data_IF_348194298224
#
_entry.id   IF_348194298224
#
_cell.length_a   1.000
_cell.length_b   1.000
_cell.length_c   1.000
_cell.angle_alpha   90.00
_cell.angle_beta   90.00
_cell.angle_gamma   90.00
#
_symmetry.space_group_name_H-M   'P 1'
#
loop_
_entity.id
_entity.type
_entity.pdbx_description
1 polymer ?
#
# COMPACT_ATOMS: atom_id res chain seq x y z
N UNK A 1 -2.03 4.86 -34.16
CA UNK A 1 -1.04 3.18 -34.59
C UNK A 1 -1.16 2.36 -35.78
N UNK A 2 -0.07 2.19 -36.95
CA UNK A 2 -0.77 0.99 -37.64
C UNK A 2 -0.54 0.03 -37.48
N UNK A 3 -1.05 -1.03 -37.21
CA UNK A 3 -1.61 -2.60 -37.01
C UNK A 3 -0.34 -3.35 -37.21
N UNK A 4 0.98 -3.47 -36.23
CA UNK A 4 2.07 -4.32 -36.98
C UNK A 4 1.90 -5.64 -37.19
N UNK A 5 1.17 -6.58 -35.52
CA UNK A 5 1.28 -7.70 -35.51
C UNK A 5 -0.48 -8.70 -36.19
N UNK A 6 -0.34 -9.77 -36.12
CA UNK A 6 -1.57 -10.53 -36.70
C UNK A 6 -2.80 -10.58 -35.50
N UNK A 7 -2.62 -10.24 -34.75
CA UNK A 7 -3.67 -9.65 -33.53
C UNK A 7 -4.13 -8.60 -33.64
N UNK A 8 -3.55 -7.55 -33.80
CA UNK A 8 -3.54 -5.64 -34.22
C UNK A 8 -4.76 -5.69 -35.69
N UNK A 9 -3.93 -6.64 -36.64
CA UNK A 9 -4.89 -6.86 -37.38
C UNK A 9 -6.02 -7.60 -37.11
N UNK A 10 -6.29 -8.28 -36.75
CA UNK A 10 -7.81 -9.05 -36.39
C UNK A 10 -8.34 -7.80 -35.38
N UNK A 11 -7.82 -7.37 -34.51
CA UNK A 11 -8.75 -6.54 -33.56
C UNK A 11 -9.23 -5.24 -34.69
N UNK A 12 -8.33 -4.69 -35.51
CA UNK A 12 -9.12 -3.69 -36.21
C UNK A 12 -10.06 -4.18 -37.25
N UNK A 13 -9.96 -5.13 -38.14
CA UNK A 13 -10.88 -5.95 -38.60
C UNK A 13 -12.22 -6.03 -37.66
N UNK A 14 -11.53 -6.69 -36.57
CA UNK A 14 -13.09 -6.88 -35.69
C UNK A 14 -13.69 -5.11 -35.28
N UNK A 15 -12.99 -4.47 -35.76
CA UNK A 15 -13.66 -3.35 -34.58
C UNK A 15 -14.72 -2.61 -36.26
N UNK A 16 -14.24 -2.79 -37.17
CA UNK A 16 -15.09 -2.34 -38.42
C UNK A 16 -16.93 -3.16 -38.30
N UNK A 17 -17.60 -1.97 -38.36
CA UNK A 17 -19.36 -2.62 -37.92
C UNK A 17 -19.60 -2.68 -36.83
N UNK A 18 -19.01 -2.05 -35.61
CA UNK A 18 -19.36 -2.61 -34.01
C UNK A 18 -20.31 -1.71 -33.95
N UNK A 19 -21.78 -2.19 -33.41
CA UNK A 19 -22.61 -1.48 -33.20
C UNK A 19 -23.11 -0.56 -32.13
N UNK A 20 -23.91 0.35 -32.67
CA UNK A 20 -23.60 1.54 -30.96
C UNK A 20 -24.14 0.82 -29.88
N UNK A 21 -24.29 1.72 -28.87
CA UNK A 21 -24.12 1.17 -27.71
C UNK A 21 -25.71 1.01 -27.94
N UNK A 22 -26.54 -0.04 -27.03
CA UNK A 22 -28.12 -0.04 -26.66
C UNK A 22 -28.38 1.24 -25.80
N UNK A 23 -30.00 1.54 -26.51
CA UNK A 23 -30.68 2.34 -25.50
C UNK A 23 -30.79 2.06 -23.87
N UNK A 24 -30.82 1.12 -23.96
CA UNK A 24 -31.59 -0.04 -22.72
C UNK A 24 -29.95 0.17 -21.38
N UNK A 25 -29.29 -0.31 -22.37
CA UNK A 25 -27.50 0.38 -21.64
C UNK A 25 -26.98 1.90 -21.07
N UNK A 26 -27.90 2.46 -22.19
CA UNK A 26 -27.80 4.01 -21.78
C UNK A 26 -28.62 4.38 -20.75
N UNK A 27 -29.91 3.96 -20.85
CA UNK A 27 -30.62 4.25 -19.43
C UNK A 27 -30.45 3.64 -18.51
N UNK A 28 -29.93 2.47 -18.20
CA UNK A 28 -29.14 1.97 -17.17
C UNK A 28 -27.93 2.56 -16.81
N UNK A 29 -26.88 3.03 -17.08
CA UNK A 29 -26.05 4.38 -17.00
C UNK A 29 -27.01 5.54 -16.31
N UNK A 30 -27.39 5.96 -17.02
CA UNK A 30 -28.09 7.07 -16.42
C UNK A 30 -28.51 6.95 -15.21
N UNK A 31 -29.40 5.80 -14.62
CA UNK A 31 -30.21 5.50 -13.48
C UNK A 31 -28.78 4.85 -12.00
N UNK A 32 -27.83 4.48 -12.60
CA UNK A 32 -27.14 3.67 -11.42
C UNK A 32 -25.97 4.04 -11.63
N UNK A 33 -25.78 4.71 -12.54
CA UNK A 33 -24.21 5.34 -12.74
C UNK A 33 -24.03 6.52 -12.12
N UNK A 34 -24.93 7.87 -12.31
CA UNK A 34 -24.69 9.23 -12.55
C UNK A 34 -25.60 9.41 -10.91
N UNK A 35 -25.09 10.78 -10.55
CA UNK A 35 -25.40 11.35 -9.61
C UNK A 35 -26.86 12.33 -9.63
N UNK A 36 -28.05 11.95 -9.30
CA UNK A 36 -29.17 12.41 -9.09
C UNK A 36 -29.47 12.94 -8.80
N UNK A 37 -30.35 14.43 -8.52
CA UNK A 37 -30.72 15.74 -7.93
C UNK A 37 -31.72 16.52 -7.74
N UNK A 38 -32.28 16.56 -6.43
CA UNK A 38 -33.35 17.44 -6.14
C UNK A 38 -33.24 18.85 -6.10
N UNK A 39 -33.55 19.90 -6.25
CA UNK A 39 -32.97 21.02 -5.56
C UNK A 39 -34.38 21.16 -5.01
N UNK A 40 -33.89 21.96 -3.67
CA UNK A 40 -35.29 22.35 -2.57
C UNK A 40 -35.14 24.20 -2.62
N UNK A 41 -35.91 24.47 -2.67
CA UNK A 41 -36.31 25.97 -1.76
C UNK A 41 -36.82 26.25 -0.42
N UNK A 42 -37.29 27.37 -0.41
CA UNK A 42 -37.86 27.10 1.39
C UNK A 42 -39.42 26.73 0.88
N UNK A 43 -39.65 26.79 2.08
CA UNK A 43 -41.23 25.92 2.38
C UNK A 43 -41.05 24.28 1.45
N UNK A 44 -40.07 23.66 1.38
CA UNK A 44 -40.04 22.41 0.45
C UNK A 44 -40.42 22.38 -0.32
N UNK A 45 -40.49 23.75 -1.36
CA UNK A 45 -40.73 23.23 -3.04
C UNK A 45 -39.59 22.82 -3.55
N UNK A 46 -39.67 21.32 -4.34
CA UNK A 46 -38.73 20.90 -4.73
C UNK A 46 -38.79 20.63 -6.17
N UNK A 47 -37.54 20.56 -6.80
CA UNK A 47 -37.35 20.31 -8.09
C UNK A 47 -36.75 19.13 -8.63
N UNK A 48 -37.56 17.80 -9.05
CA UNK A 48 -36.62 17.23 -9.55
C UNK A 48 -35.50 17.30 -10.93
N UNK A 49 -34.68 17.23 -10.63
CA UNK A 49 -33.17 17.54 -11.81
C UNK A 49 -33.37 16.92 -13.31
N UNK A 50 -33.58 15.35 -13.18
CA UNK A 50 -33.76 14.87 -13.78
C UNK A 50 -34.78 14.70 -15.03
N UNK A 51 -36.63 14.77 -14.30
CA UNK A 51 -37.27 15.34 -15.61
C UNK A 51 -38.34 16.86 -15.07
N UNK A 52 -37.53 17.21 -15.01
CA UNK A 52 -37.89 19.15 -14.29
C UNK A 52 -39.29 18.97 -13.23
N UNK A 53 -39.91 17.94 -12.82
CA UNK A 53 -40.98 18.07 -11.88
C UNK A 53 -40.80 18.50 -10.97
N UNK A 54 -41.98 19.51 -10.29
CA UNK A 54 -41.87 20.14 -8.85
C UNK A 54 -43.01 20.07 -7.91
N UNK A 55 -42.30 19.87 -6.88
CA UNK A 55 -43.56 19.14 -6.29
C UNK A 55 -43.25 19.46 -4.53
N UNK A 56 -43.94 19.69 -3.61
CA UNK A 56 -43.95 19.96 -2.14
C UNK A 56 -43.43 18.98 -1.62
N UNK A 57 -42.57 18.82 -0.64
CA UNK A 57 -41.49 17.56 0.28
C UNK A 57 -41.11 18.66 1.46
N UNK A 58 -40.77 17.19 2.57
CA UNK A 58 -40.48 18.02 3.62
C UNK A 58 -38.94 18.70 4.02
N UNK A 59 -38.89 19.74 4.67
CA UNK A 59 -37.52 20.27 4.50
C UNK A 59 -36.56 19.88 4.92
N UNK A 60 -36.44 18.91 6.02
CA UNK A 60 -35.26 18.06 6.28
C UNK A 60 -34.82 17.16 6.04
N UNK A 61 -35.48 16.43 4.50
CA UNK A 61 -35.05 15.39 3.58
C UNK A 61 -33.90 15.59 3.11
N UNK A 62 -32.93 14.67 3.36
CA UNK A 62 -31.59 14.61 2.64
C UNK A 62 -31.97 14.16 1.03
N UNK A 63 -32.73 12.46 1.23
CA UNK A 63 -33.13 11.85 0.05
C UNK A 63 -34.48 11.96 -0.14
N UNK A 64 -35.30 12.09 -1.53
CA UNK A 64 -36.61 11.77 -1.74
C UNK A 64 -36.67 10.76 -2.92
N UNK A 65 -37.89 11.03 -3.52
CA UNK A 65 -38.29 10.11 -4.95
C UNK A 65 -39.02 10.82 -5.30
N UNK A 66 -38.90 10.93 -6.75
CA UNK A 66 -39.39 11.99 -7.65
C UNK A 66 -40.74 11.16 -7.64
N UNK A 67 -42.14 11.72 -7.95
CA UNK A 67 -43.48 10.97 -7.86
C UNK A 67 -43.64 10.90 -9.50
N UNK A 68 -43.28 12.00 -10.52
CA UNK A 68 -43.03 11.46 -11.94
C UNK A 68 -42.29 10.87 -12.35
N UNK A 69 -41.05 10.23 -12.39
CA UNK A 69 -39.95 9.34 -12.22
C UNK A 69 -39.78 8.80 -11.72
N UNK A 70 -39.92 8.60 -10.38
CA UNK A 70 -39.71 7.86 -9.60
C UNK A 70 -38.06 7.84 -9.03
N UNK A 71 -37.31 8.47 -9.54
CA UNK A 71 -35.77 8.74 -9.52
C UNK A 71 -35.65 8.46 -7.75
N UNK A 72 -34.66 8.13 -7.66
CA UNK A 72 -33.77 8.33 -6.26
C UNK A 72 -32.82 9.54 -6.10
N UNK A 73 -33.32 10.29 -5.33
CA UNK A 73 -32.82 12.18 -5.59
C UNK A 73 -31.73 12.13 -4.38
N UNK A 74 -30.88 12.96 -4.37
CA UNK A 74 -30.09 13.79 -3.33
C UNK A 74 -30.82 15.43 -3.18
N UNK A 75 -31.60 15.50 -1.70
CA UNK A 75 -31.99 16.95 -1.62
C UNK A 75 -30.86 18.16 -1.48
N UNK A 76 -30.92 18.97 -2.36
CA UNK A 76 -29.50 20.17 -2.57
C UNK A 76 -30.46 21.35 -1.69
N UNK A 77 -30.36 21.88 -1.03
CA UNK A 77 -30.93 23.25 -0.34
C UNK A 77 -30.07 24.30 -1.31
N UNK A 78 -30.67 24.80 -2.35
CA UNK A 78 -30.25 25.89 -3.81
C UNK A 78 -30.55 26.28 -4.60
N UNK A 79 -30.34 27.67 -4.56
CA UNK A 79 -31.11 28.83 -5.59
C UNK A 79 -30.07 28.25 -7.04
N UNK A 80 -29.44 27.05 -6.98
CA UNK A 80 -29.27 27.36 -8.49
C UNK A 80 -29.93 26.38 -9.57
N UNK A 81 -29.62 26.87 -10.14
CA UNK A 81 -30.58 26.62 -11.98
C UNK A 81 -30.09 25.85 -12.57
N UNK A 82 -29.02 25.10 -12.51
CA UNK A 82 -28.48 24.12 -13.54
C UNK A 82 -26.81 23.35 -12.30
N UNK A 83 -27.38 22.20 -12.54
CA UNK A 83 -25.86 21.32 -12.77
C UNK A 83 -25.43 20.05 -13.30
N UNK A 84 -24.48 19.55 -13.28
CA UNK A 84 -24.20 18.66 -14.17
C UNK A 84 -23.68 17.65 -13.65
N UNK A 85 -23.69 15.97 -13.64
CA UNK A 85 -23.05 14.89 -13.63
C UNK A 85 -21.86 14.26 -14.08
N UNK A 86 -20.97 14.07 -13.99
CA UNK A 86 -20.34 13.18 -15.09
C UNK A 86 -19.97 11.69 -14.65
N UNK A 87 -19.97 10.47 -14.94
CA UNK A 87 -19.29 8.90 -14.97
C UNK A 87 -18.88 8.80 -15.83
N UNK A 88 -17.86 7.84 -16.01
CA UNK A 88 -17.95 6.68 -16.62
C UNK A 88 -18.23 5.32 -16.86
N UNK A 89 -18.43 4.21 -17.40
CA UNK A 89 -18.70 2.84 -17.30
C UNK A 89 -18.65 1.67 -18.14
N UNK A 90 -18.84 0.76 -18.34
CA UNK A 90 -18.24 -0.16 -19.33
C UNK A 90 -19.16 -1.18 -19.71
N UNK A 91 -19.40 -1.57 -21.28
CA UNK A 91 -20.52 -2.82 -21.62
C UNK A 91 -19.09 -3.82 -22.16
N UNK A 92 -19.61 -4.96 -21.70
CA UNK A 92 -18.51 -6.18 -22.38
C UNK A 92 -19.71 -7.10 -23.21
N UNK A 93 -19.46 -7.17 -23.91
CA UNK A 93 -19.18 -7.57 -25.31
C UNK A 93 -18.55 -8.48 -25.76
N UNK A 94 -19.22 -9.53 -26.86
CA UNK A 94 -18.03 -10.89 -27.52
C UNK A 94 -18.53 -10.24 -28.96
N UNK A 95 -16.85 -10.46 -29.50
CA UNK A 95 -16.75 -10.50 -31.42
C UNK A 95 -16.14 -10.90 -31.93
N UNK A 96 -16.11 -12.43 -33.14
CA UNK A 96 -15.64 -12.98 -33.57
C UNK A 96 -14.94 -13.78 -32.52
N UNK A 97 -14.91 -14.06 -31.58
CA UNK A 97 -14.53 -14.78 -30.54
C UNK A 97 -13.51 -13.98 -29.58
N UNK A 98 -13.44 -12.37 -29.87
CA UNK A 98 -12.91 -11.81 -28.73
C UNK A 98 -13.64 -10.80 -27.87
N UNK A 99 -13.16 -11.73 -26.37
CA UNK A 99 -13.58 -10.21 -25.52
C UNK A 99 -13.34 -8.99 -25.86
N UNK A 100 -14.55 -8.16 -25.66
CA UNK A 100 -14.32 -6.59 -26.15
C UNK A 100 -15.22 -6.02 -24.38
N UNK A 101 -14.29 -5.39 -23.76
CA UNK A 101 -14.49 -3.87 -22.99
C UNK A 101 -14.96 -2.93 -23.16
N UNK A 102 -16.09 -1.95 -24.08
CA UNK A 102 -15.94 -0.97 -24.06
C UNK A 102 -17.15 0.04 -22.73
N UNK A 103 -15.66 1.03 -23.16
CA UNK A 103 -15.93 1.98 -21.72
C UNK A 103 -16.64 3.37 -22.94
N UNK A 104 -17.38 3.97 -21.30
CA UNK A 104 -18.04 5.20 -22.32
C UNK A 104 -17.96 6.44 -20.80
N UNK A 105 -18.11 7.65 -21.52
CA UNK A 105 -18.04 8.58 -20.64
C UNK A 105 -19.35 9.01 -20.82
N UNK A 106 -20.37 9.19 -19.94
CA UNK A 106 -21.40 10.01 -19.82
C UNK A 106 -21.87 11.30 -19.03
N UNK A 107 -22.66 12.07 -19.36
CA UNK A 107 -22.53 13.40 -18.90
C UNK A 107 -23.95 13.92 -19.12
N UNK A 108 -24.86 13.94 -17.80
CA UNK A 108 -25.92 15.13 -18.18
C UNK A 108 -25.85 16.61 -17.08
N UNK A 109 -26.50 17.24 -18.04
CA UNK A 109 -26.63 18.45 -17.60
C UNK A 109 -28.22 18.61 -17.34
N UNK A 110 -28.41 19.18 -16.10
CA UNK A 110 -29.61 19.32 -15.29
C UNK A 110 -30.07 20.53 -15.49
N UNK A 111 -31.07 21.21 -15.76
CA UNK A 111 -31.68 22.54 -15.43
C UNK A 111 -33.14 22.67 -15.12
N UNK A 112 -33.17 23.20 -13.99
CA UNK A 112 -34.51 23.32 -12.99
C UNK A 112 -35.87 23.38 -13.98
N UNK A 113 -36.40 22.69 -13.83
CA UNK A 113 -38.08 22.56 -14.39
C UNK A 113 -37.72 22.29 -15.80
N UNK A 114 -36.63 21.25 -16.72
CA UNK A 114 -36.48 20.69 -18.07
C UNK A 114 -35.93 19.19 -17.19
N UNK A 115 -36.44 18.31 -18.32
CA UNK A 115 -35.70 17.37 -18.84
C UNK A 115 -34.22 17.39 -18.64
N UNK A 116 -33.06 16.53 -18.15
CA UNK A 116 -31.52 16.54 -18.00
C UNK A 116 -31.20 16.29 -19.52
N UNK A 117 -30.53 16.09 -20.27
CA UNK A 117 -29.88 16.55 -21.28
C UNK A 117 -28.45 15.67 -21.27
N UNK A 118 -28.41 14.21 -21.86
CA UNK A 118 -27.79 12.86 -22.07
C UNK A 118 -26.92 12.98 -22.87
N UNK A 119 -25.40 13.13 -22.72
CA UNK A 119 -24.36 13.21 -23.64
C UNK A 119 -23.73 11.53 -23.70
N UNK A 120 -23.66 10.85 -23.99
CA UNK A 120 -22.79 9.40 -23.96
C UNK A 120 -21.86 9.41 -25.24
N UNK A 121 -20.21 9.07 -24.96
CA UNK A 121 -19.34 8.88 -25.72
C UNK A 121 -18.08 7.54 -25.45
N UNK A 122 -18.90 7.10 -26.28
CA UNK A 122 -17.55 5.93 -26.36
C UNK A 122 -15.84 6.32 -26.62
N UNK A 123 -14.82 5.79 -25.61
CA UNK A 123 -13.65 6.80 -25.26
C UNK A 123 -13.14 5.32 -25.67
N UNK A 124 -13.13 4.41 -24.97
CA UNK A 124 -11.81 3.30 -25.44
C UNK A 124 -12.66 1.85 -25.49
N UNK A 125 -12.29 0.90 -25.84
CA UNK A 125 -12.18 -0.76 -26.60
C UNK A 125 -11.35 -1.11 -26.04
N UNK A 126 -11.36 -2.00 -25.29
CA UNK A 126 -10.12 -2.74 -25.10
C UNK A 126 -10.38 -4.10 -25.48
N UNK A 127 -9.59 -5.02 -25.97
CA UNK A 127 -9.90 -6.30 -27.22
C UNK A 127 -9.06 -7.36 -26.25
N UNK A 128 -9.69 -8.29 -25.93
CA UNK A 128 -9.02 -9.29 -25.22
C UNK A 128 -8.77 -10.18 -25.63
N UNK A 129 -7.95 -11.34 -26.23
CA UNK A 129 -8.00 -12.42 -26.88
C UNK A 129 -8.28 -14.26 -26.22
N UNK A 130 -8.56 -15.52 -25.99
CA UNK A 130 -8.49 -16.35 -25.61
C UNK A 130 -7.14 -16.69 -24.60
N UNK A 131 -6.02 -16.36 -25.06
CA UNK A 131 -5.30 -15.93 -24.16
C UNK A 131 -4.85 -14.62 -23.29
N UNK A 132 -5.78 -14.04 -23.13
CA UNK A 132 -5.65 -12.95 -22.27
C UNK A 132 -4.81 -11.86 -23.00
N UNK A 133 -4.22 -11.58 -23.90
CA UNK A 133 -3.40 -10.89 -24.60
C UNK A 133 -4.36 -9.67 -24.70
N UNK A 134 -4.59 -8.44 -24.69
CA UNK A 134 -4.71 -7.26 -24.52
C UNK A 134 -4.63 -6.44 -25.53
N UNK A 135 -5.51 -5.62 -26.72
CA UNK A 135 -4.97 -4.46 -27.34
C UNK A 135 -6.24 -3.85 -27.13
N UNK A 136 -5.50 -2.32 -26.70
CA UNK A 136 -6.10 -0.98 -26.73
C UNK A 136 -6.62 0.06 -28.22
N UNK A 137 -7.91 -0.07 -28.48
CA UNK A 137 -8.53 1.25 -29.23
C UNK A 137 -8.74 2.27 -28.67
N UNK A 138 -8.69 3.74 -28.85
CA UNK A 138 -8.95 4.31 -27.76
C UNK A 138 -9.38 5.73 -28.38
N UNK A 139 -10.08 6.81 -27.81
CA UNK A 139 -10.00 8.07 -28.21
C UNK A 139 -8.68 8.32 -27.86
N UNK A 140 -7.88 9.82 -28.48
CA UNK A 140 -6.69 10.79 -27.46
C UNK A 140 -7.15 11.20 -26.52
N UNK A 141 -6.42 10.76 -25.65
CA UNK A 141 -6.58 11.38 -24.03
C UNK A 141 -5.20 12.59 -23.96
N UNK A 142 -5.46 13.56 -23.42
CA UNK A 142 -4.64 14.12 -22.41
C UNK A 142 -4.50 14.36 -21.44
N UNK A 143 -3.35 13.88 -20.63
CA UNK A 143 -3.54 13.71 -19.19
C UNK A 143 -2.08 14.99 -19.22
N UNK A 144 -2.69 15.78 -18.03
CA UNK A 144 -1.87 16.90 -17.35
C UNK A 144 -2.35 17.17 -16.25
N UNK A 145 -1.60 17.75 -15.26
CA UNK A 145 -1.54 18.40 -13.63
C UNK A 145 -3.18 18.35 -13.65
N UNK A 146 -3.67 19.40 -14.69
CA UNK A 146 -4.93 20.13 -14.30
C UNK A 146 -6.10 19.37 -14.98
N UNK A 147 -6.09 18.35 -16.42
CA UNK A 147 -6.71 17.54 -17.05
C UNK A 147 -6.41 16.31 -17.21
N UNK A 148 -7.57 15.71 -17.03
CA UNK A 148 -7.50 13.92 -17.50
C UNK A 148 -8.99 13.92 -18.41
N UNK A 149 -8.75 13.90 -19.93
CA UNK A 149 -9.69 14.48 -20.41
C UNK A 149 -9.87 13.23 -21.89
N UNK A 150 -10.76 13.00 -22.65
CA UNK A 150 -10.50 12.18 -23.93
C UNK A 150 -10.99 13.73 -24.76
N UNK A 151 -10.52 13.64 -25.91
CA UNK A 151 -10.34 14.47 -27.17
C UNK A 151 -11.92 13.63 -27.76
N UNK A 152 -13.07 13.83 -28.22
CA UNK A 152 -14.25 13.57 -27.95
C UNK A 152 -14.18 13.57 -29.58
N UNK A 153 -13.75 14.45 -30.56
CA UNK A 153 -13.34 14.86 -31.77
C UNK A 153 -12.53 14.03 -32.51
N UNK A 154 -11.69 13.00 -32.09
CA UNK A 154 -10.60 12.11 -32.26
C UNK A 154 -11.12 11.13 -32.39
N UNK A 155 -10.83 10.28 -33.55
CA UNK A 155 -10.71 8.76 -33.89
C UNK A 155 -10.53 7.79 -32.78
N UNK A 156 -11.29 6.83 -32.90
CA UNK A 156 -10.59 5.33 -31.85
C UNK A 156 -9.64 4.69 -32.27
N UNK A 157 -8.78 5.04 -32.23
CA UNK A 157 -7.70 4.25 -33.00
C UNK A 157 -6.56 3.06 -32.17
N UNK A 158 -5.92 2.32 -33.00
CA UNK A 158 -4.97 1.67 -32.06
C UNK A 158 -4.25 2.39 -31.17
N UNK A 159 -3.91 2.08 -30.08
CA UNK A 159 -2.93 2.94 -29.17
C UNK A 159 -1.75 1.87 -28.65
N UNK A 160 -0.85 2.48 -27.77
CA UNK A 160 0.17 1.48 -27.26
C UNK A 160 -0.11 1.45 -26.39
N UNK A 161 -0.42 0.45 -25.14
CA UNK A 161 -0.64 -0.34 -23.94
C UNK A 161 0.25 0.51 -22.98
N UNK A 162 0.19 1.61 -22.22
CA UNK A 162 0.65 2.23 -21.61
C UNK A 162 -0.29 2.98 -20.41
N UNK A 163 0.58 3.17 -19.91
CA UNK A 163 -0.12 4.10 -18.69
C UNK A 163 -1.47 5.31 -19.11
N UNK A 164 -0.97 5.90 -20.35
CA UNK A 164 -1.73 6.74 -20.42
C UNK A 164 -3.64 6.07 -21.21
N UNK A 165 -3.35 5.07 -21.47
CA UNK A 165 -4.33 4.04 -21.91
C UNK A 165 -4.44 2.61 -21.34
N UNK A 166 -4.17 2.51 -20.25
CA UNK A 166 -4.67 1.50 -19.17
C UNK A 166 -5.86 1.55 -19.00
N UNK A 167 -6.60 0.50 -18.75
CA UNK A 167 -7.89 0.30 -18.56
C UNK A 167 -8.42 1.09 -17.70
N UNK A 168 -9.45 1.97 -17.87
CA UNK A 168 -10.06 2.79 -16.18
C UNK A 168 -10.34 2.17 -15.48
N UNK A 169 -10.05 1.59 -14.18
CA UNK A 169 -10.04 0.55 -13.50
C UNK A 169 -11.88 0.88 -12.52
N UNK A 170 -12.51 -0.38 -12.13
CA UNK A 170 -13.17 0.25 -11.25
C UNK A 170 -14.65 0.89 -11.72
N UNK A 171 -14.63 1.13 -13.10
CA UNK A 171 -16.03 1.87 -13.41
C UNK A 171 -16.93 0.45 -13.62
N UNK A 172 -18.47 0.81 -13.17
CA UNK A 172 -19.35 0.21 -13.47
C UNK A 172 -19.84 -0.51 -14.55
N UNK A 173 -19.93 -1.69 -14.61
CA UNK A 173 -19.95 -2.74 -15.74
C UNK A 173 -21.48 -2.80 -15.64
N UNK A 174 -22.31 -2.33 -16.93
CA UNK A 174 -23.44 -2.90 -17.59
C UNK A 174 -24.05 -4.39 -17.50
N UNK A 175 -24.75 -4.96 -16.44
CA UNK A 175 -24.91 -6.34 -16.40
C UNK A 175 -25.37 -6.91 -17.71
N UNK A 176 -26.26 -5.89 -18.50
CA UNK A 176 -26.70 -6.59 -19.90
C UNK A 176 -25.18 -6.72 -20.38
N UNK A 177 -24.37 -8.10 -20.01
CA UNK A 177 -22.99 -8.30 -20.83
C UNK A 177 -22.94 -9.77 -21.72
N UNK A 178 -21.76 -9.75 -22.30
CA UNK A 178 -21.91 -10.93 -23.07
C UNK A 178 -20.13 -11.12 -23.02
N UNK A 179 -19.49 -12.73 -22.37
CA UNK A 179 -18.45 -12.94 -22.03
C UNK A 179 -18.10 -14.36 -23.11
N UNK A 180 -17.27 -14.32 -23.42
CA UNK A 180 -16.54 -15.44 -24.35
C UNK A 180 -16.82 -16.55 -23.10
N UNK A 181 -17.14 -17.45 -24.36
CA UNK A 181 -16.86 -19.07 -23.49
C UNK A 181 -15.95 -19.84 -22.36
N UNK A 182 -14.57 -19.39 -22.83
CA UNK A 182 -13.71 -20.12 -22.09
C UNK A 182 -13.62 -19.04 -20.97
N UNK A 183 -14.40 -17.85 -21.02
CA UNK A 183 -13.96 -17.01 -18.94
C UNK A 183 -14.90 -18.00 -18.46
N UNK A 184 -16.53 -18.09 -18.99
CA UNK A 184 -17.61 -18.78 -18.60
C UNK A 184 -16.84 -20.46 -17.88
N UNK A 185 -16.18 -20.67 -18.97
CA UNK A 185 -15.77 -22.19 -18.49
C UNK A 185 -14.49 -22.37 -17.62
N UNK A 186 -13.93 -21.07 -17.14
CA UNK A 186 -12.67 -21.28 -16.04
C UNK A 186 -13.49 -20.27 -14.87
N UNK A 187 -14.98 -20.18 -14.58
CA UNK A 187 -15.33 -20.23 -13.33
C UNK A 187 -16.28 -18.79 -13.27
N UNK A 188 -16.10 -17.94 -14.12
CA UNK A 188 -16.58 -16.90 -13.97
C UNK A 188 -18.37 -17.02 -13.43
N UNK A 189 -18.38 -16.60 -12.57
CA UNK A 189 -20.24 -16.35 -11.93
C UNK A 189 -21.29 -15.55 -12.48
N UNK A 190 -20.49 -14.47 -13.31
CA UNK A 190 -20.91 -13.26 -13.70
C UNK A 190 -20.70 -12.31 -12.70
N UNK A 191 -20.41 -12.10 -11.50
CA UNK A 191 -19.74 -11.33 -10.64
C UNK A 191 -18.21 -10.52 -10.71
N UNK A 192 -17.77 -9.82 -10.32
CA UNK A 192 -16.28 -9.55 -10.40
C UNK A 192 -15.83 -9.04 -8.98
N UNK A 193 -16.96 -9.45 -7.73
CA UNK A 193 -16.09 -10.10 -6.58
C UNK A 193 -15.09 -8.74 -6.36
N UNK A 194 -14.74 -7.73 -6.94
CA UNK A 194 -13.92 -6.32 -6.10
C UNK A 194 -13.30 -6.28 -6.94
N UNK A 195 -12.70 -7.07 -8.20
CA UNK A 195 -11.30 -7.10 -9.00
C UNK A 195 -11.98 -6.47 -10.12
N UNK A 196 -11.02 -5.52 -10.88
CA UNK A 196 -11.16 -5.03 -11.92
C UNK A 196 -11.51 -6.13 -13.04
N UNK A 197 -12.50 -5.88 -14.26
CA UNK A 197 -13.34 -6.94 -15.29
C UNK A 197 -11.64 -7.56 -16.13
N UNK A 198 -11.15 -6.38 -16.48
CA UNK A 198 -9.95 -6.94 -17.93
C UNK A 198 -8.93 -7.95 -16.82
N UNK A 199 -8.50 -7.40 -15.75
CA UNK A 199 -7.23 -8.38 -14.86
C UNK A 199 -8.15 -9.26 -14.58
N UNK A 200 -8.88 -9.40 -13.73
CA UNK A 200 -9.76 -11.02 -13.81
C UNK A 200 -9.58 -11.62 -14.68
N UNK A 201 -10.52 -10.83 -15.88
CA UNK A 201 -10.19 -12.09 -16.96
C UNK A 201 -9.40 -12.56 -17.91
N UNK A 202 -8.07 -11.54 -17.94
CA UNK A 202 -6.47 -11.90 -18.18
C UNK A 202 -6.42 -13.05 -16.74
N UNK A 203 -6.30 -12.61 -15.85
CA UNK A 203 -5.61 -14.11 -14.75
C UNK A 203 -6.34 -15.17 -14.85
N UNK A 204 -7.72 -15.12 -15.01
CA UNK A 204 -8.68 -16.81 -15.78
C UNK A 204 -8.22 -17.05 -16.71
N UNK A 205 -7.99 -16.38 -18.27
CA UNK A 205 -7.66 -16.94 -19.08
C UNK A 205 -5.64 -17.00 -18.93
N UNK A 206 -4.64 -16.57 -17.80
CA UNK A 206 -3.47 -17.07 -18.36
C UNK A 206 -2.93 -17.72 -16.96
N UNK A 207 -3.69 -18.09 -16.03
CA UNK A 207 -3.16 -19.23 -14.65
C UNK A 207 -3.96 -19.58 -13.89
N UNK A 208 -4.17 -21.01 -14.58
CA UNK A 208 -4.17 -21.98 -14.16
C UNK A 208 -4.76 -22.02 -12.23
N UNK A 209 -4.24 -21.25 -11.74
CA UNK A 209 -4.22 -21.39 -10.22
C UNK A 209 -5.22 -20.64 -9.78
N UNK A 210 -5.25 -19.56 -10.79
CA UNK A 210 -7.00 -18.38 -10.24
C UNK A 210 -7.81 -19.27 -11.14
N UNK A 211 -8.16 -19.78 -12.39
CA UNK A 211 -8.91 -20.68 -12.52
C UNK A 211 -9.22 -21.41 -11.89
N UNK A 212 -8.63 -21.97 -10.89
CA UNK A 212 -8.84 -23.45 -10.31
C UNK A 212 -9.41 -22.70 -8.84
N UNK A 213 -8.89 -21.49 -8.27
CA UNK A 213 -9.72 -21.11 -7.22
C UNK A 213 -10.79 -20.12 -7.77
N UNK A 214 -11.03 -19.45 -8.85
CA UNK A 214 -12.59 -19.35 -9.28
C UNK A 214 -13.77 -20.38 -9.20
N UNK A 215 -12.98 -21.99 -9.74
CA UNK A 215 -14.16 -22.81 -9.42
C UNK A 215 -14.15 -23.68 -8.65
N UNK A 216 -13.74 -23.04 -7.35
CA UNK A 216 -13.88 -23.10 -5.76
C UNK A 216 -14.63 -22.37 -4.97
N UNK A 217 -14.88 -21.01 -5.82
CA UNK A 217 -16.03 -19.93 -5.12
C UNK A 217 -15.30 -19.40 -4.37
N UNK A 218 -13.67 -19.24 -3.97
CA UNK A 218 -12.29 -18.43 -3.35
C UNK A 218 -12.20 -17.23 -4.06
N UNK A 219 -13.35 -16.39 -3.67
CA UNK A 219 -13.19 -14.79 -4.45
C UNK A 219 -11.94 -14.29 -3.50
N UNK A 220 -12.26 -14.72 -2.59
CA UNK A 220 -11.36 -13.52 -1.67
C UNK A 220 -9.44 -13.63 -1.92
N UNK A 221 -9.34 -15.15 -2.00
CA UNK A 221 -8.00 -16.02 -2.09
C UNK A 221 -7.99 -15.37 -4.05
N UNK A 222 -8.31 -15.31 -4.78
CA UNK A 222 -8.25 -14.49 -6.22
C UNK A 222 -8.08 -13.80 -5.98
N UNK A 223 -8.78 -12.37 -5.28
CA UNK A 223 -8.61 -11.04 -4.86
C UNK A 223 -7.05 -11.06 -4.43
N UNK A 224 -6.50 -11.71 -3.54
CA UNK A 224 -5.24 -11.37 -2.92
C UNK A 224 -4.68 -11.96 -4.17
N UNK A 225 -4.09 -12.92 -4.60
CA UNK A 225 -3.41 -13.25 -5.15
C UNK A 225 -2.97 -12.47 -6.56
N UNK A 226 -3.90 -11.59 -7.42
CA UNK A 226 -3.95 -11.14 -8.44
C UNK A 226 -2.89 -9.81 -7.37
N UNK A 227 -3.25 -9.29 -6.64
CA UNK A 227 -2.94 -7.90 -5.96
C UNK A 227 -1.49 -8.03 -6.06
N UNK A 228 -1.52 -9.96 -5.20
CA UNK A 228 0.07 -10.06 -4.76
C UNK A 228 0.68 -11.53 -5.52
N UNK A 229 0.92 -11.22 -6.76
CA UNK A 229 1.81 -12.12 -7.74
C UNK A 229 2.77 -12.97 -7.33
N UNK A 230 3.66 -12.17 -5.98
CA UNK A 230 4.67 -13.29 -5.66
C UNK A 230 4.22 -13.95 -4.55
N UNK A 231 3.31 -13.57 -4.11
CA UNK A 231 2.51 -14.73 -3.07
C UNK A 231 1.91 -15.99 -3.65
N UNK A 232 1.31 -15.70 -4.98
CA UNK A 232 0.90 -16.69 -5.37
C UNK A 232 1.97 -17.97 -5.93
N UNK A 233 2.85 -17.39 -6.42
CA UNK A 233 4.40 -18.16 -7.01
C UNK A 233 5.06 -18.94 -5.42
N UNK A 234 4.84 -18.19 -4.30
CA UNK A 234 5.58 -18.79 -3.28
C UNK A 234 4.65 -19.88 -2.45
N UNK A 235 3.53 -19.55 -2.43
CA UNK A 235 2.04 -19.93 -1.80
C UNK A 235 1.81 -21.26 -2.70
N UNK A 236 1.72 -21.20 -3.59
CA UNK A 236 1.05 -22.06 -4.29
C UNK A 236 1.07 -23.52 -4.08
N UNK A 237 2.19 -24.03 -3.90
CA UNK A 237 2.14 -25.66 -3.31
C UNK A 237 1.68 -25.91 -1.87
N UNK A 238 2.00 -25.00 -1.01
CA UNK A 238 1.31 -24.63 0.28
C UNK A 238 -0.32 -24.66 0.35
N UNK A 239 -0.43 -24.23 -0.83
CA UNK A 239 -2.06 -23.72 -0.76
C UNK A 239 -2.80 -25.22 -1.42
N UNK A 240 -2.41 -25.91 -2.42
CA UNK A 240 -3.00 -27.46 -2.65
C UNK A 240 -2.94 -28.30 -1.27
N UNK A 241 -1.61 -28.38 -0.60
CA UNK A 241 -1.02 -29.40 0.41
C UNK A 241 -2.61 -28.94 1.70
N UNK A 242 -2.58 -27.20 1.73
CA UNK A 242 -4.01 -26.85 3.03
C UNK A 242 -5.14 -27.41 2.75
N UNK A 243 -5.96 -27.18 1.37
CA UNK A 243 -6.86 -27.79 0.53
C UNK A 243 -6.82 -28.82 1.05
N UNK A 244 -5.88 -29.83 0.38
CA UNK A 244 -5.90 -31.40 0.78
C UNK A 244 -6.05 -32.10 1.74
N UNK A 245 -5.69 -31.59 2.92
CA UNK A 245 -5.71 -31.08 4.22
C UNK A 245 -6.88 -30.20 5.41
N UNK A 246 -8.14 -30.01 4.31
CA UNK A 246 -9.58 -29.86 4.85
C UNK A 246 -8.84 -28.47 5.44
N UNK A 247 -7.74 -27.75 5.43
CA UNK A 247 -7.44 -27.08 5.94
C UNK A 247 -8.26 -25.46 5.86
N UNK A 248 -8.87 -24.74 6.46
CA UNK A 248 -9.71 -23.41 6.10
C UNK A 248 -8.85 -22.75 5.97
N UNK A 249 -8.41 -21.77 5.42
CA UNK A 249 -7.72 -20.77 4.89
C UNK A 249 -8.40 -19.38 5.33
N UNK A 250 -8.66 -18.79 6.39
CA UNK A 250 -10.23 -17.69 6.83
C UNK A 250 -9.34 -16.43 6.88
N UNK A 251 -8.04 -16.00 6.61
CA UNK A 251 -7.52 -14.84 6.25
C UNK A 251 -6.01 -14.86 5.19
N UNK A 252 -6.52 -15.27 4.02
CA UNK A 252 -5.42 -15.52 2.76
C UNK A 252 -4.16 -14.80 2.99
N UNK A 253 -4.31 -13.50 3.55
CA UNK A 253 -3.42 -12.08 3.52
C UNK A 253 -2.38 -12.85 4.64
N UNK A 254 -2.82 -12.52 5.81
CA UNK A 254 -2.37 -13.51 7.19
C UNK A 254 -1.24 -14.77 6.74
N UNK A 255 -2.40 -15.88 6.35
CA UNK A 255 -2.03 -17.01 5.81
C UNK A 255 -0.52 -17.14 4.97
N UNK A 256 -0.48 -16.40 3.68
CA UNK A 256 0.71 -15.88 2.60
C UNK A 256 1.73 -15.39 3.47
N UNK A 257 1.61 -14.26 4.27
CA UNK A 257 2.57 -13.79 4.34
C UNK A 257 3.36 -15.07 5.98
N UNK A 258 2.49 -15.51 6.48
CA UNK A 258 2.95 -16.67 7.12
C UNK A 258 3.79 -17.61 6.76
N UNK A 259 3.34 -17.92 5.13
CA UNK A 259 4.10 -18.85 4.91
C UNK A 259 5.43 -18.12 4.15
N UNK A 260 5.43 -17.28 3.52
CA UNK A 260 6.32 -16.56 2.72
C UNK A 260 7.24 -16.32 4.11
N UNK A 261 6.99 -16.00 6.03
CA UNK A 261 8.19 -16.07 6.81
C UNK A 261 8.62 -17.64 7.27
N UNK A 262 7.83 -18.67 7.13
CA UNK A 262 8.46 -19.90 6.64
C UNK A 262 9.47 -20.30 5.93
N UNK A 263 9.24 -19.79 4.87
CA UNK A 263 10.45 -19.78 3.80
C UNK A 263 11.04 -19.10 4.11
N UNK A 264 11.49 -17.93 4.81
CA UNK A 264 12.86 -17.03 5.25
C UNK A 264 13.46 -17.92 6.46
N UNK A 265 12.61 -18.49 6.52
CA UNK A 265 13.07 -19.61 8.27
C UNK A 265 13.62 -20.58 7.60
N UNK A 266 13.41 -21.06 6.40
CA UNK A 266 13.89 -22.47 5.81
C UNK A 266 12.88 -23.52 5.99
N UNK A 267 11.87 -23.19 6.57
CA UNK A 267 11.05 -24.53 6.98
C UNK A 267 10.47 -25.21 5.57
N UNK A 268 10.29 -26.36 6.15
CA UNK A 268 9.98 -27.12 4.85
C UNK A 268 8.01 -26.83 4.81
N UNK A 269 7.57 -25.93 3.97
CA UNK A 269 6.17 -25.51 2.95
C UNK A 269 5.69 -26.61 2.83
N UNK A 270 6.16 -28.11 2.67
CA UNK A 270 5.15 -29.26 2.29
C UNK A 270 5.24 -30.11 3.27
N UNK A 271 5.27 -29.17 4.35
CA UNK A 271 4.80 -30.27 5.73
C UNK A 271 3.52 -29.45 6.04
N UNK A 272 2.09 -30.66 6.33
CA UNK A 272 1.14 -30.12 6.64
C UNK A 272 1.31 -28.96 7.98
N UNK A 273 2.46 -30.26 9.55
CA UNK A 273 2.21 -29.44 10.23
C UNK A 273 2.77 -28.38 10.37
N UNK A 274 3.72 -27.39 9.36
CA UNK A 274 3.67 -26.06 9.02
C UNK A 274 2.85 -24.88 8.83
N UNK A 275 2.37 -25.56 7.57
CA UNK A 275 1.31 -24.68 7.04
C UNK A 275 -0.08 -24.80 7.28
N UNK A 276 -0.52 -25.46 8.14
CA UNK A 276 -2.22 -25.68 9.02
C UNK A 276 -1.64 -25.55 10.45
N UNK A 277 -1.43 -24.35 10.65
CA UNK A 277 -1.52 -23.89 11.90
C UNK A 277 -2.69 -24.17 13.10
N UNK A 278 -3.18 -24.54 13.93
CA UNK A 278 -4.31 -25.02 14.58
C UNK A 278 -4.57 -23.08 14.69
N UNK A 279 -3.91 -22.31 15.29
CA UNK A 279 -4.06 -20.49 15.63
C UNK A 279 -2.96 -19.85 14.43
N UNK A 280 -3.37 -19.52 13.62
CA UNK A 280 -2.48 -18.92 12.37
C UNK A 280 -2.05 -17.83 13.22
N UNK A 281 -2.83 -16.60 14.04
CA UNK A 281 -2.45 -15.66 14.08
C UNK A 281 -1.35 -15.60 15.15
N UNK A 282 -1.57 -16.68 16.21
CA UNK A 282 -0.69 -16.76 17.36
C UNK A 282 1.06 -17.43 16.57
N UNK A 283 1.06 -18.67 15.63
CA UNK A 283 1.94 -18.96 14.64
C UNK A 283 2.51 -17.86 14.38
N UNK A 284 1.72 -17.14 13.09
CA UNK A 284 2.36 -15.68 12.57
C UNK A 284 2.95 -14.84 13.51
N UNK A 285 2.61 -14.42 14.62
CA UNK A 285 3.04 -13.62 15.25
C UNK A 285 4.66 -14.18 16.11
N UNK A 286 4.19 -15.41 16.27
CA UNK A 286 5.99 -16.18 17.02
C UNK A 286 6.82 -16.30 15.90
N UNK A 287 6.49 -16.64 14.94
CA UNK A 287 7.50 -16.45 13.28
C UNK A 287 8.09 -14.78 12.86
N UNK A 288 7.06 -14.39 12.88
CA UNK A 288 7.71 -12.71 13.05
C UNK A 288 8.41 -12.04 13.88
N UNK A 289 8.10 -12.44 15.35
CA UNK A 289 8.87 -12.12 16.27
C UNK A 289 10.64 -12.59 16.14
N UNK A 290 10.54 -13.91 15.82
CA UNK A 290 11.60 -14.44 15.39
C UNK A 290 12.71 -14.02 14.46
N UNK A 291 11.68 -13.78 13.28
CA UNK A 291 12.49 -13.23 12.19
C UNK A 291 12.91 -11.76 12.37
N UNK A 292 12.18 -11.24 13.74
CA UNK A 292 12.90 -9.65 13.74
C UNK A 292 14.01 -9.99 14.46
N UNK A 293 14.07 -10.48 15.63
CA UNK A 293 14.82 -10.69 16.70
C UNK A 293 16.18 -11.40 15.98
N UNK A 294 16.34 -11.82 14.74
CA UNK A 294 17.26 -12.64 13.90
C UNK A 294 17.95 -11.30 13.11
N UNK A 295 16.88 -10.85 12.69
CA UNK A 295 17.59 -9.65 12.06
C UNK A 295 17.83 -8.34 12.48
N UNK A 296 17.49 -8.01 13.60
CA UNK A 296 18.37 -6.89 14.62
C UNK A 296 19.63 -7.16 15.40
N UNK A 297 19.58 -8.80 15.60
CA UNK A 297 20.69 -9.34 15.30
C UNK A 297 22.08 -9.20 14.66
N UNK A 298 21.56 -9.42 13.22
CA UNK A 298 22.54 -9.72 12.28
C UNK A 298 22.85 -8.22 11.56
N UNK A 299 21.64 -7.16 12.02
CA UNK A 299 22.14 -5.71 11.59
C UNK A 299 23.07 -5.03 13.03
N UNK A 300 23.02 -5.73 14.16
CA UNK A 300 24.14 -5.35 14.96
C UNK A 300 25.46 -6.06 14.86
N UNK A 301 25.45 -6.96 14.41
CA UNK A 301 26.96 -7.53 14.10
C UNK A 301 27.30 -7.21 12.95
N UNK A 302 26.62 -6.42 11.89
CA UNK A 302 26.93 -5.84 10.35
C UNK A 302 27.53 -4.31 11.39
N UNK A 303 27.01 -3.81 12.29
CA UNK A 303 27.17 -2.42 12.83
C UNK A 303 28.63 -2.54 13.78
N UNK A 304 28.72 -3.65 14.37
CA UNK A 304 29.86 -3.73 15.05
C UNK A 304 31.56 -4.23 14.14
N UNK A 305 30.84 -4.59 13.03
CA UNK A 305 32.12 -4.91 12.06
C UNK A 305 32.26 -3.54 11.16
N UNK A 306 31.11 -2.80 11.11
CA UNK A 306 31.47 -1.32 10.27
C UNK A 306 32.70 -0.77 11.31
N UNK A 307 32.14 -0.79 12.32
CA UNK A 307 32.91 0.03 13.81
C UNK A 307 34.25 -0.50 14.08
N UNK A 308 34.35 -1.99 14.51
CA UNK A 308 36.00 -2.52 14.01
C UNK A 308 36.86 -1.75 13.08
N UNK A 309 36.47 -1.47 11.68
CA UNK A 309 37.35 -0.83 11.07
C UNK A 309 38.19 0.21 11.93
N UNK A 310 37.63 1.17 12.87
CA UNK A 310 37.99 2.00 13.20
C UNK A 310 38.73 1.68 14.94
N UNK A 311 38.77 0.35 15.19
CA UNK A 311 39.18 0.09 16.50
C UNK A 311 40.44 0.55 16.93
N UNK A 312 41.84 0.55 15.81
CA UNK A 312 43.01 0.55 16.18
C UNK A 312 43.60 2.39 16.24
N UNK A 313 42.45 3.22 15.40
CA UNK A 313 42.47 4.54 15.68
C UNK A 313 41.98 4.82 16.84
N UNK A 314 40.73 4.26 17.22
CA UNK A 314 40.37 4.43 18.54
C UNK A 314 41.06 4.37 19.97
N UNK A 315 41.96 3.23 19.88
CA UNK A 315 42.82 2.80 20.99
C UNK A 315 44.59 3.70 20.42
N UNK A 316 44.63 4.21 19.43
CA UNK A 316 45.48 4.85 19.11
C UNK A 316 45.76 6.64 19.79
N UNK A 317 44.04 7.17 19.95
CA UNK A 317 43.53 8.23 20.65
C UNK A 317 43.28 8.05 22.19
N UNK A 318 42.45 6.93 22.46
CA UNK A 318 41.99 6.73 23.63
C UNK A 318 42.52 6.04 24.71
N UNK A 319 43.37 5.18 24.36
CA UNK A 319 43.76 4.21 25.44
C UNK A 319 44.62 4.41 26.64
N UNK A 320 45.15 5.98 26.54
CA UNK A 320 45.71 6.54 27.82
C UNK A 320 44.20 6.69 28.86
N UNK A 321 43.34 6.95 28.45
CA UNK A 321 42.53 6.68 29.25
C UNK A 321 41.40 5.49 29.48
N UNK A 322 41.59 4.36 29.14
CA UNK A 322 41.50 3.22 29.58
C UNK A 322 41.61 2.55 31.46
N UNK A 323 40.37 1.90 31.54
CA UNK A 323 40.43 1.87 33.11
C UNK A 323 40.09 2.89 34.26
N UNK A 324 39.37 4.19 33.41
CA UNK A 324 38.95 4.96 33.90
C UNK A 324 36.94 4.27 34.88
N UNK A 325 37.08 4.72 35.95
CA UNK A 325 36.13 3.98 36.47
C UNK A 325 36.02 4.97 38.09
N UNK A 326 34.80 5.62 38.06
CA UNK A 326 34.17 5.98 39.18
C UNK A 326 33.21 5.74 39.99
N UNK A 327 32.88 5.80 41.29
CA UNK A 327 31.89 4.84 41.74
C UNK A 327 31.52 5.88 43.42
N UNK A 328 30.53 5.99 43.54
CA UNK A 328 29.66 6.65 44.96
C UNK A 328 29.87 5.49 45.71
N UNK A 329 29.83 3.75 45.65
CA UNK A 329 29.54 3.23 46.07
C UNK A 329 28.27 1.94 45.82
N UNK A 330 27.16 3.04 45.04
CA UNK A 330 26.09 2.44 44.19
C UNK A 330 26.12 2.73 42.93
N UNK A 331 26.31 3.86 42.15
CA UNK A 331 26.61 4.38 40.90
C UNK A 331 27.98 3.88 40.36
N UNK A 332 28.20 2.97 39.17
CA UNK A 332 29.16 2.93 38.63
C UNK A 332 29.43 3.34 37.61
N UNK A 333 30.31 4.81 37.16
CA UNK A 333 30.69 5.11 36.12
C UNK A 333 31.95 4.47 35.10
N UNK A 334 31.86 4.07 34.01
CA UNK A 334 33.27 3.45 33.54
C UNK A 334 33.29 3.66 32.25
N UNK A 335 34.17 4.04 31.57
CA UNK A 335 34.63 4.50 30.25
C UNK A 335 34.38 3.60 28.92
N UNK A 336 34.19 3.66 28.23
CA UNK A 336 33.71 2.85 27.31
C UNK A 336 35.14 2.40 26.19
N UNK A 337 35.52 1.38 26.24
CA UNK A 337 36.94 1.41 26.21
C UNK A 337 37.22 0.15 24.99
N UNK A 338 36.26 0.36 23.50
CA UNK A 338 36.15 -0.39 22.19
C UNK A 338 34.57 0.44 21.36
N UNK A 339 35.07 0.25 19.97
CA UNK A 339 34.34 0.77 19.41
C UNK A 339 33.31 -0.32 19.30
N UNK A 340 33.61 -1.05 19.41
CA UNK A 340 32.04 -1.84 20.28
C UNK A 340 31.28 -2.21 21.17
N UNK A 341 31.93 -1.46 21.98
CA UNK A 341 30.74 -0.70 23.67
C UNK A 341 30.16 0.38 23.13
N UNK A 342 30.65 1.11 22.92
CA UNK A 342 29.82 2.63 21.80
C UNK A 342 29.11 1.91 21.00
N UNK A 343 28.97 0.88 20.14
CA UNK A 343 27.99 0.13 19.42
C UNK A 343 26.38 -0.50 20.19
N UNK A 344 27.16 -1.05 21.06
CA UNK A 344 26.42 -1.74 22.15
C UNK A 344 25.44 -0.78 23.25
N UNK A 345 26.44 0.32 23.76
CA UNK A 345 25.67 1.11 24.06
C UNK A 345 24.61 2.21 24.00
N UNK A 346 25.00 2.37 22.78
CA UNK A 346 23.86 3.06 21.62
C UNK A 346 22.81 2.52 21.74
N UNK A 347 22.88 1.34 21.44
CA UNK A 347 21.83 0.19 21.06
C UNK A 347 21.05 -0.03 22.30
N UNK A 348 21.66 -0.04 23.36
CA UNK A 348 20.76 -0.38 24.74
C UNK A 348 20.43 0.47 25.09
N UNK A 349 20.74 2.02 25.06
CA UNK A 349 20.33 3.09 25.08
C UNK A 349 19.46 4.15 24.65
N UNK A 350 19.28 3.28 23.48
CA UNK A 350 18.83 4.15 22.31
C UNK A 350 18.86 5.47 21.57
N UNK A 351 20.55 5.74 22.13
CA UNK A 351 21.20 6.70 21.58
C UNK A 351 22.15 7.27 20.26
N UNK A 352 22.75 8.31 20.22
CA UNK A 352 23.41 8.03 18.47
C UNK A 352 24.67 7.76 19.00
N UNK A 353 25.66 7.46 20.40
CA UNK A 353 26.82 7.06 20.66
C UNK A 353 27.36 6.19 19.94
N UNK A 354 26.74 5.13 19.29
CA UNK A 354 26.82 3.64 18.58
C UNK A 354 26.63 4.29 16.69
N UNK A 355 26.26 5.33 16.49
CA UNK A 355 26.02 5.76 15.25
C UNK A 355 27.15 6.38 15.24
N UNK A 356 27.71 5.55 13.90
CA UNK A 356 29.52 6.46 13.02
C UNK A 356 30.67 6.73 13.93
N UNK A 357 31.19 7.61 13.44
CA UNK A 357 32.44 7.76 14.21
C UNK A 357 32.64 8.84 14.96
N UNK A 358 31.12 9.67 15.21
CA UNK A 358 31.11 10.97 15.96
C UNK A 358 31.26 11.14 17.48
N UNK A 359 31.21 9.62 17.98
CA UNK A 359 31.79 10.06 19.19
C UNK A 359 33.23 9.21 19.42
N UNK A 360 33.38 8.06 19.07
CA UNK A 360 34.19 7.42 18.97
C UNK A 360 35.36 7.91 18.81
N UNK A 361 35.98 8.50 17.83
CA UNK A 361 37.17 9.18 17.02
C UNK A 361 37.37 10.41 17.34
N UNK A 362 36.28 11.17 18.27
CA UNK A 362 36.25 12.72 18.27
C UNK A 362 37.53 12.85 19.31
N UNK A 363 38.24 13.70 18.99
CA UNK A 363 39.38 13.64 19.95
C UNK A 363 39.32 14.49 21.22
N UNK A 364 38.45 15.32 21.29
CA UNK A 364 37.27 16.00 22.44
C UNK A 364 36.76 15.43 23.84
N UNK A 365 36.12 14.34 23.19
CA UNK A 365 35.04 13.42 23.44
C UNK A 365 35.78 12.23 24.49
N UNK A 366 34.99 12.21 25.76
CA UNK A 366 35.34 10.82 26.28
C UNK A 366 33.75 10.38 26.86
N UNK A 367 33.58 9.24 26.13
CA UNK A 367 32.22 8.49 26.48
C UNK A 367 31.90 7.27 27.51
N UNK A 368 31.36 7.45 28.69
CA UNK A 368 31.17 6.79 29.74
C UNK A 368 29.75 6.06 29.92
N UNK A 369 29.56 5.06 30.35
CA UNK A 369 28.29 4.72 30.63
C UNK A 369 27.87 4.29 32.22
N UNK A 370 27.52 4.82 32.72
CA UNK A 370 26.79 4.77 34.22
C UNK A 370 25.83 3.87 34.26
N UNK A 371 26.03 2.73 35.64
CA UNK A 371 25.33 1.93 35.59
C UNK A 371 25.10 1.60 37.48
N UNK A 372 24.22 0.81 37.56
CA UNK A 372 24.03 0.19 38.86
C UNK A 372 23.58 -1.11 38.91
N UNK A 373 24.41 -2.16 39.69
CA UNK A 373 24.15 -3.18 39.53
C UNK A 373 24.14 -4.29 38.42
N UNK A 374 24.82 -3.36 36.93
CA UNK A 374 25.49 -4.28 35.65
C UNK A 374 24.03 -3.31 35.14
N UNK A 375 23.43 -2.86 35.20
CA UNK A 375 22.30 -2.41 34.45
C UNK A 375 22.08 -0.70 34.10
N UNK A 376 22.41 -0.60 32.99
CA UNK A 376 22.75 0.63 32.64
C UNK A 376 21.48 1.77 32.75
N UNK A 377 22.25 2.62 32.96
CA UNK A 377 21.17 4.10 33.78
C UNK A 377 21.30 5.47 32.69
N UNK A 378 23.00 5.56 32.82
CA UNK A 378 22.69 6.98 31.98
C UNK A 378 24.28 7.06 30.93
N UNK A 379 24.16 7.30 29.61
CA UNK A 379 25.40 7.32 29.02
C UNK A 379 26.21 9.11 28.92
N UNK A 380 27.24 9.00 29.67
CA UNK A 380 27.70 10.40 29.94
C UNK A 380 28.88 10.56 28.57
N UNK A 381 28.50 11.80 27.94
CA UNK A 381 29.63 12.29 27.40
C UNK A 381 30.50 13.67 28.33
N UNK A 382 31.88 13.53 28.25
CA UNK A 382 32.92 14.18 28.77
C UNK A 382 33.65 15.05 27.56
N UNK A 383 33.55 16.40 27.94
CA UNK A 383 34.78 17.06 26.53
C UNK A 383 35.83 17.14 27.64
N UNK A 384 37.44 16.92 26.52
CA UNK A 384 38.49 17.20 27.74
C UNK A 384 38.75 19.16 26.96
N UNK A 385 38.22 19.59 26.33
CA UNK A 385 38.44 20.77 26.32
C UNK A 385 37.99 21.82 27.44
N UNK A 386 36.95 21.06 27.61
CA UNK A 386 35.76 21.96 28.61
C UNK A 386 36.23 20.98 30.04
N UNK A 387 36.61 20.12 30.09
CA UNK A 387 36.89 19.33 31.32
C UNK A 387 35.54 19.32 32.45
N UNK A 388 34.48 19.03 32.01
CA UNK A 388 33.10 18.74 32.32
C UNK A 388 32.68 17.90 31.54
N UNK A 389 31.37 17.20 32.12
CA UNK A 389 29.98 16.98 31.39
C UNK A 389 29.46 17.38 30.12
N UNK A 390 28.99 17.30 29.32
CA UNK A 390 28.37 17.96 28.17
C UNK A 390 27.21 17.09 27.63
N UNK A 391 27.33 16.03 28.14
CA UNK A 391 25.67 15.35 28.06
C UNK A 391 25.61 13.96 29.01
N UNK A 392 24.55 13.89 29.49
CA UNK A 392 24.19 12.63 30.34
C UNK A 392 22.97 12.72 30.13
N UNK A 393 22.47 11.46 29.56
CA UNK A 393 20.95 10.65 29.30
C UNK A 393 20.81 9.91 29.28
N UNK A 394 19.86 9.16 29.61
CA UNK A 394 19.31 7.40 30.25
C UNK A 394 18.48 7.15 28.67
N UNK A 395 17.91 6.01 29.13
CA UNK A 395 16.71 5.84 27.66
C UNK A 395 15.99 6.83 27.13
N UNK A 396 16.41 6.35 25.87
CA UNK A 396 15.82 7.55 24.91
C UNK A 396 15.75 9.03 24.71
N UNK A 397 16.59 8.99 25.74
CA UNK A 397 17.79 10.49 25.94
C UNK A 397 16.64 11.44 27.24
N UNK A 398 16.07 10.42 27.91
CA UNK A 398 15.30 10.89 29.26
C UNK A 398 15.85 11.02 30.65
N UNK A 399 16.30 12.13 31.63
CA UNK A 399 16.81 11.95 32.19
C UNK A 399 16.20 11.00 33.55
N UNK A 400 17.43 10.13 34.03
CA UNK A 400 16.83 9.43 35.11
C UNK A 400 17.20 9.90 36.58
N UNK A 401 16.09 9.14 37.55
CA UNK A 401 16.53 9.99 39.35
C UNK A 401 17.98 10.58 39.69
N UNK A 402 18.38 9.61 39.24
CA UNK A 402 20.10 9.52 39.65
C UNK A 402 21.04 10.82 38.17
N UNK A 403 20.28 11.35 37.58
CA UNK A 403 21.02 12.10 37.15
C UNK A 403 21.89 13.27 37.03
N UNK A 404 21.46 13.76 38.18
CA UNK A 404 22.61 15.18 38.91
C UNK A 404 23.83 14.38 39.80
N UNK A 405 23.40 13.07 40.56
CA UNK A 405 24.43 12.15 40.77
C UNK A 405 26.10 11.86 40.15
N UNK A 406 25.21 11.61 38.84
CA UNK A 406 25.93 10.93 37.60
C UNK A 406 27.02 11.88 37.54
N UNK A 407 26.47 12.98 37.47
CA UNK A 407 27.25 14.29 36.30
C UNK A 407 28.18 14.75 37.78
N UNK A 408 27.86 14.73 38.89
CA UNK A 408 28.63 15.36 39.76
C UNK A 408 29.73 14.43 40.27
N UNK A 409 29.37 12.87 40.23
CA UNK A 409 30.57 11.82 40.25
C UNK A 409 31.40 12.30 38.83
N UNK A 410 30.99 12.34 37.68
CA UNK A 410 32.43 12.39 37.06
C UNK A 410 32.77 13.24 36.99
N UNK A 411 32.00 14.75 37.19
CA UNK A 411 32.63 16.05 37.22
C UNK A 411 33.80 16.48 38.94
N UNK A 412 33.61 15.57 39.66
CA UNK A 412 34.16 15.83 40.60
C UNK A 412 35.39 14.66 40.59
N UNK A 413 35.52 13.98 39.58
CA UNK A 413 36.83 12.75 39.31
C UNK A 413 37.17 13.65 38.23
N UNK A 414 37.28 15.07 37.58
CA UNK A 414 37.63 15.38 36.63
C UNK A 414 39.02 15.59 36.85
N UNK A 415 39.70 15.87 37.76
CA UNK A 415 41.29 15.79 38.03
C UNK A 415 41.86 14.79 37.66
N UNK A 416 41.64 13.09 37.46
CA UNK A 416 41.71 11.94 37.24
C UNK A 416 42.09 11.76 35.86
N UNK A 417 41.00 12.22 35.32
CA UNK A 417 40.64 12.41 33.47
C UNK A 417 41.97 13.44 32.65
N UNK A 418 42.60 14.84 33.53
CA UNK A 418 43.39 15.68 33.43
C UNK A 418 44.52 14.96 33.92
N UNK A 419 44.88 14.21 34.73
CA UNK A 419 46.43 13.46 35.30
C UNK A 419 46.99 12.19 33.84
N UNK A 420 45.33 11.47 33.57
CA UNK A 420 45.80 10.89 31.99
C UNK A 420 46.11 11.37 30.91
N UNK A 421 45.43 12.66 30.61
CA UNK A 421 46.26 13.84 29.55
C UNK A 421 47.40 14.09 29.48
N UNK A 422 48.17 14.29 30.68
CA UNK A 422 49.72 15.09 31.18
C UNK A 422 50.68 13.87 31.37
N UNK A 423 50.06 12.47 31.43
CA UNK A 423 51.01 11.22 31.60
C UNK A 423 51.66 10.64 30.07
N UNK A 424 51.81 11.23 29.32
CA UNK A 424 51.89 10.91 27.85
C UNK A 424 53.47 11.81 27.12
N UNK A 425 53.25 12.87 28.19
CA UNK A 425 54.99 13.51 27.90
C UNK A 425 56.17 12.56 28.28
#
# INVERSE_FOLDING_TARGET
>A
MKPRTKYQKQVVTSNKGLRPIKGAQMQWAFRECLDHYAFQLKHGQTTCMDCGHTWTTEEDADKCVCPKCNAKLEVQRTKRQKTMSSTYFSVLTERKGLQLMRAFQMKAYYRKGQKADICCWEVARYWMNEKGKVEVMARKRTMGIYMDTFCYDSDIELRKDNTTYQHIASFPVCPDMKVIPQIWRNGFDGAFHGIEPLTLFKAMLTDHRIETMMKQCRYGHVRHFIDHPRHLETCWNAYKIANRNHYLITDIGKWADYICMLVEMGKDIRSPHYICPDNLEAEHDRISEKIRAKKEKERTEEEIRKALKNEDKFKEMKSRFFGLMFTDGNIVVRMLESVREHVLEGKAMHHCVGSGTNYSLNPDCIIFSARIAEQRIETVEFSLEQMKVVQCHGLQNKDTEHHADIINLVNSNAKLIEQRMVATT
#
